data_IF_641081475356
#
_entry.id   IF_641081475356
#
_cell.length_a   1.000
_cell.length_b   1.000
_cell.length_c   1.000
_cell.angle_alpha   90.00
_cell.angle_beta   90.00
_cell.angle_gamma   90.00
#
_symmetry.space_group_name_H-M   'P 1'
#
loop_
_entity.id
_entity.type
_entity.pdbx_description
1 polymer ?
#
# COMPACT_ATOMS: atom_id res chain seq x y z
N UNK A 1 6.63 -14.47 18.19
CA UNK A 1 6.51 -13.35 19.42
C UNK A 1 6.11 -11.99 18.14
N UNK A 2 5.08 -11.13 18.38
CA UNK A 2 5.17 -9.92 17.54
C UNK A 2 4.93 -8.98 18.82
N UNK A 3 5.55 -8.02 18.80
CA UNK A 3 5.84 -6.60 19.93
C UNK A 3 5.70 -5.88 19.85
N UNK A 4 4.05 -6.53 20.45
CA UNK A 4 2.83 -5.78 21.24
C UNK A 4 3.19 -4.72 21.84
N UNK A 5 2.58 -3.25 21.99
CA UNK A 5 2.26 -2.53 23.04
C UNK A 5 2.22 -2.65 24.79
N UNK A 6 2.76 -2.18 25.56
CA UNK A 6 2.13 -2.01 26.76
C UNK A 6 0.83 -2.99 27.02
N UNK A 7 1.00 -3.97 28.13
CA UNK A 7 0.03 -4.62 28.92
C UNK A 7 -1.29 -3.93 29.57
N UNK A 8 -0.38 -3.19 30.32
CA UNK A 8 -1.05 -2.04 31.19
C UNK A 8 -1.44 -0.89 30.63
N UNK A 9 -2.47 0.15 31.73
CA UNK A 9 -2.53 1.15 31.03
C UNK A 9 -1.19 1.83 31.73
N UNK A 10 -0.70 2.77 31.43
CA UNK A 10 0.62 3.56 31.98
C UNK A 10 0.37 5.03 31.75
N UNK A 11 0.44 5.29 32.84
CA UNK A 11 -0.01 7.18 33.06
C UNK A 11 1.05 7.96 33.46
N UNK A 12 1.59 8.76 32.96
CA UNK A 12 2.71 10.10 32.83
C UNK A 12 2.07 11.01 33.14
N UNK A 13 2.20 11.56 34.18
CA UNK A 13 1.73 12.88 34.75
C UNK A 13 3.17 13.66 33.94
N UNK A 14 2.33 14.89 33.03
CA UNK A 14 3.01 16.07 32.84
C UNK A 14 2.94 16.79 33.89
N UNK A 15 2.07 17.56 34.57
CA UNK A 15 1.84 18.31 35.33
C UNK A 15 1.10 18.41 36.44
N UNK A 16 0.34 19.04 37.24
CA UNK A 16 -0.24 18.49 38.64
C UNK A 16 -2.00 18.55 37.31
N UNK A 17 -2.01 19.26 36.28
CA UNK A 17 -3.50 19.29 36.00
C UNK A 17 -4.11 18.47 34.49
N UNK A 18 -3.00 17.94 33.86
CA UNK A 18 -2.47 16.77 32.77
C UNK A 18 -1.27 15.36 33.10
N UNK A 19 -2.31 14.52 32.85
CA UNK A 19 -1.83 13.29 33.00
C UNK A 19 -2.22 12.34 31.39
N UNK A 20 -0.50 11.98 30.89
CA UNK A 20 -0.75 11.13 29.52
C UNK A 20 -1.20 9.78 30.05
N UNK A 21 -2.33 9.43 29.29
CA UNK A 21 -2.58 7.76 29.67
C UNK A 21 -2.33 7.26 28.28
N UNK A 22 -1.02 6.06 28.31
CA UNK A 22 -0.57 5.26 27.62
C UNK A 22 -1.67 4.08 27.91
N UNK A 23 -2.55 3.57 26.81
CA UNK A 23 -3.24 2.52 26.51
C UNK A 23 -2.93 1.28 26.25
N UNK A 24 -3.54 -0.20 26.52
CA UNK A 24 -3.26 -1.01 25.99
C UNK A 24 -3.70 -0.96 24.46
N UNK A 25 -2.54 -1.54 23.71
CA UNK A 25 -3.02 -1.80 22.06
C UNK A 25 -3.84 -2.39 21.81
N UNK A 26 -4.71 -2.23 20.62
CA UNK A 26 -5.55 -3.16 19.83
C UNK A 26 -4.67 -4.16 19.13
N UNK A 27 -5.13 -5.72 19.26
CA UNK A 27 -4.92 -6.69 18.41
C UNK A 27 -5.71 -6.65 17.00
N UNK A 28 -5.86 -6.08 16.59
CA UNK A 28 -6.53 -6.27 15.04
C UNK A 28 -5.94 -7.40 14.13
N UNK A 29 -7.07 -8.56 13.39
CA UNK A 29 -6.71 -9.54 12.70
C UNK A 29 -6.29 -8.87 11.87
N UNK A 30 -5.21 -8.68 10.95
CA UNK A 30 -4.54 -8.62 10.04
C UNK A 30 -3.88 -9.92 9.54
N UNK A 31 -3.91 -10.07 8.00
CA UNK A 31 -3.30 -11.15 7.38
C UNK A 31 -1.87 -10.83 7.51
N UNK A 32 -1.01 -9.45 7.78
CA UNK A 32 0.06 -8.85 7.71
C UNK A 32 1.00 -9.90 9.38
N UNK A 33 -0.30 -9.67 10.23
CA UNK A 33 0.03 -10.11 11.82
C UNK A 33 0.84 -11.36 11.83
N UNK A 34 0.68 -12.45 10.95
CA UNK A 34 1.02 -13.97 11.08
C UNK A 34 2.49 -14.37 10.28
N UNK A 35 2.68 -13.21 9.35
CA UNK A 35 3.86 -13.42 8.53
C UNK A 35 5.01 -13.08 9.17
N UNK A 36 5.86 -13.45 9.65
CA UNK A 36 7.22 -12.50 9.90
C UNK A 36 8.22 -12.49 8.95
N UNK A 37 7.95 -12.60 8.06
CA UNK A 37 8.80 -12.39 6.77
C UNK A 37 8.30 -11.36 5.84
N UNK A 38 7.43 -11.15 6.32
CA UNK A 38 6.27 -9.72 5.33
C UNK A 38 6.30 -8.44 6.21
N UNK A 39 6.15 -8.70 7.87
CA UNK A 39 6.90 -7.87 9.06
C UNK A 39 7.81 -7.45 8.74
N UNK A 40 8.57 -7.95 8.76
CA UNK A 40 10.15 -7.10 8.09
C UNK A 40 9.97 -6.63 6.81
N UNK A 41 9.58 -7.05 6.08
CA UNK A 41 9.77 -6.20 5.00
C UNK A 41 9.03 -4.64 4.90
N UNK A 42 7.66 -5.09 5.29
CA UNK A 42 6.84 -3.79 5.71
C UNK A 42 7.66 -2.50 6.99
N UNK A 43 8.80 -3.29 7.33
CA UNK A 43 9.47 -2.34 8.05
C UNK A 43 10.56 -1.63 7.55
N UNK A 44 9.91 -0.26 6.70
CA UNK A 44 10.45 0.99 6.27
C UNK A 44 11.42 1.22 7.28
N UNK A 45 13.17 1.08 6.58
CA UNK A 45 13.76 1.84 7.70
C UNK A 45 14.69 2.99 6.66
N UNK A 46 14.51 3.37 5.44
CA UNK A 46 14.68 3.92 4.09
C UNK A 46 13.50 4.99 3.45
N UNK A 47 13.84 5.79 3.20
CA UNK A 47 13.03 6.47 2.47
C UNK A 47 12.25 5.44 1.13
N UNK A 48 11.20 5.49 0.89
CA UNK A 48 10.90 4.93 -0.12
C UNK A 48 10.89 5.22 -1.43
N UNK A 49 11.58 4.00 -2.52
CA UNK A 49 11.99 4.98 -3.28
C UNK A 49 10.80 4.32 -4.82
N UNK A 50 9.96 5.71 -4.99
CA UNK A 50 8.94 5.48 -6.36
C UNK A 50 9.59 4.65 -7.08
N UNK A 51 8.52 3.65 -7.91
CA UNK A 51 8.90 2.53 -9.27
C UNK A 51 8.27 2.82 -9.90
N UNK A 52 8.64 3.32 -11.67
CA UNK A 52 7.45 3.68 -12.64
C UNK A 52 7.83 2.54 -13.59
N UNK A 53 6.48 2.32 -14.28
CA UNK A 53 6.18 1.17 -15.48
C UNK A 53 5.32 2.01 -16.22
N UNK A 54 5.77 1.47 -17.44
CA UNK A 54 5.11 1.93 -18.56
C UNK A 54 4.08 0.26 -18.76
N UNK A 55 2.88 0.13 -18.54
CA UNK A 55 2.54 -1.22 -18.91
C UNK A 55 1.83 -1.18 -19.86
N UNK A 56 1.58 -2.43 -20.55
CA UNK A 56 1.17 -2.23 -22.10
C UNK A 56 -0.41 -3.64 -21.62
N UNK A 57 -1.12 -3.52 -22.42
CA UNK A 57 -2.38 -4.10 -22.50
C UNK A 57 -1.84 -5.65 -22.52
N UNK A 58 -2.31 -6.61 -21.36
CA UNK A 58 -2.00 -7.97 -21.45
C UNK A 58 -0.76 -8.28 -20.22
N UNK A 59 0.08 -7.09 -20.17
CA UNK A 59 1.20 -7.41 -19.39
C UNK A 59 0.64 -7.11 -17.28
N UNK A 60 1.53 -8.13 -16.94
CA UNK A 60 1.23 -8.12 -15.51
C UNK A 60 2.07 -7.16 -14.75
N UNK A 61 2.07 -6.52 -13.62
CA UNK A 61 2.98 -6.19 -12.49
C UNK A 61 2.64 -7.12 -11.20
N UNK A 62 3.02 -7.60 -10.82
CA UNK A 62 3.68 -9.14 -9.91
C UNK A 62 4.25 -7.98 -8.67
N UNK A 63 4.06 -8.41 -7.84
CA UNK A 63 4.05 -8.21 -6.19
C UNK A 63 4.18 -9.29 -5.45
N UNK A 64 5.99 -10.16 -5.67
CA UNK A 64 6.00 -10.99 -4.98
C UNK A 64 4.99 -12.29 -5.59
N UNK A 65 4.36 -13.11 -4.46
CA UNK A 65 3.42 -14.06 -4.35
C UNK A 65 1.75 -12.92 -3.80
N UNK A 66 2.37 -11.72 -3.43
CA UNK A 66 0.55 -11.56 -2.65
C UNK A 66 -0.07 -10.44 -4.02
N UNK A 67 0.37 -9.98 -4.89
CA UNK A 67 -0.75 -9.22 -5.78
C UNK A 67 -0.11 -9.68 -7.13
N UNK A 68 -1.09 -10.06 -8.22
CA UNK A 68 -0.57 -10.22 -9.19
C UNK A 68 -1.62 -9.48 -10.34
N UNK A 69 -1.39 -8.25 -10.47
CA UNK A 69 -2.36 -7.70 -11.97
C UNK A 69 -2.00 -7.44 -13.60
N UNK A 70 -2.74 -8.40 -13.97
CA UNK A 70 -2.60 -7.94 -15.17
C UNK A 70 -3.83 -6.91 -15.69
N UNK A 71 -3.07 -5.72 -16.85
CA UNK A 71 -3.30 -4.53 -17.38
C UNK A 71 -4.71 -5.13 -18.79
N UNK A 72 -5.74 -4.69 -18.58
CA UNK A 72 -6.34 -4.67 -20.06
C UNK A 72 -6.49 -3.49 -20.85
N UNK A 73 -5.14 -2.76 -20.39
CA UNK A 73 -5.38 -1.27 -21.28
C UNK A 73 -3.79 -0.99 -20.93
N UNK A 74 -3.07 0.06 -21.82
CA UNK A 74 -1.97 0.67 -21.39
C UNK A 74 -1.90 1.67 -20.51
N UNK A 75 -0.94 1.38 -19.26
CA UNK A 75 -1.32 2.12 -18.07
C UNK A 75 0.32 2.58 -17.71
N UNK A 76 0.66 3.77 -17.29
CA UNK A 76 1.67 4.20 -16.47
C UNK A 76 1.28 4.28 -14.64
N UNK A 77 2.03 3.63 -14.23
CA UNK A 77 1.57 3.99 -13.02
C UNK A 77 3.11 3.61 -12.13
N UNK A 78 3.22 4.23 -10.67
CA UNK A 78 4.30 4.22 -10.17
C UNK A 78 4.00 3.63 -8.40
N UNK A 79 4.92 2.61 -8.20
CA UNK A 79 4.82 2.02 -7.25
C UNK A 79 5.26 2.60 -6.10
N UNK A 80 5.12 2.67 -4.66
CA UNK A 80 5.10 3.04 -3.56
C UNK A 80 5.51 2.25 -2.59
N UNK A 81 5.87 1.49 -1.92
CA UNK A 81 6.01 -0.10 -1.16
C UNK A 81 7.41 0.03 -0.63
N UNK A 82 7.69 -0.90 0.47
CA UNK A 82 9.37 -1.11 0.93
C UNK A 82 10.16 -1.27 -0.03
N UNK A 83 11.43 -0.77 -0.69
CA UNK A 83 12.17 -1.71 -1.23
C UNK A 83 12.62 -2.59 -0.84
N UNK A 84 12.29 -3.21 0.12
CA UNK A 84 12.57 -5.00 0.00
C UNK A 84 11.32 -5.86 -0.79
N UNK A 85 10.25 -5.44 -1.30
CA UNK A 85 9.90 -6.03 -2.16
C UNK A 85 9.99 -5.95 -3.64
N UNK A 86 10.01 -7.29 -3.58
CA UNK A 86 10.79 -7.37 -4.97
C UNK A 86 9.12 -7.73 -6.15
N UNK A 87 9.30 -6.29 -6.97
CA UNK A 87 8.23 -6.07 -8.45
C UNK A 87 9.28 -7.12 -9.70
N UNK A 88 8.05 -7.64 -10.41
CA UNK A 88 8.16 -7.92 -11.78
C UNK A 88 7.18 -7.57 -12.71
N UNK A 89 7.80 -7.23 -13.84
CA UNK A 89 6.90 -6.66 -14.97
C UNK A 89 6.94 -8.78 -15.74
N UNK A 90 6.31 -8.71 -16.32
CA UNK A 90 5.42 -10.31 -16.69
C UNK A 90 4.72 -10.61 -17.52
N UNK A 91 3.98 -12.11 -17.72
CA UNK A 91 2.99 -12.25 -18.50
C UNK A 91 2.77 -13.22 -17.60
N UNK A 92 1.80 -13.38 -16.53
CA UNK A 92 1.25 -14.73 -15.85
C UNK A 92 -0.24 -14.17 -15.55
N UNK A 93 -0.77 -15.57 -16.22
CA UNK A 93 -1.71 -15.59 -15.95
C UNK A 93 -1.96 -16.43 -15.14
N UNK A 94 -2.40 -16.19 -13.41
CA UNK A 94 -3.34 -16.63 -12.53
C UNK A 94 -4.64 -16.45 -13.01
N UNK A 95 -5.51 -17.06 -12.23
CA UNK A 95 -6.70 -17.22 -12.08
C UNK A 95 -7.33 -16.05 -11.18
N UNK A 96 -7.83 -15.27 -12.43
CA UNK A 96 -7.53 -13.80 -12.05
C UNK A 96 -9.05 -13.88 -11.32
N UNK A 97 -9.03 -13.26 -10.20
CA UNK A 97 -10.51 -13.09 -9.70
C UNK A 97 -11.28 -12.02 -9.58
N UNK A 98 -10.71 -11.03 -9.26
CA UNK A 98 -11.31 -9.90 -9.39
C UNK A 98 -10.88 -8.90 -10.38
N UNK A 99 -12.01 -8.06 -10.97
CA UNK A 99 -11.70 -7.19 -12.52
C UNK A 99 -12.60 -5.70 -11.81
N UNK A 100 -11.56 -4.31 -11.65
CA UNK A 100 -11.21 -3.33 -10.92
C UNK A 100 -11.39 -1.93 -12.71
N UNK A 101 -11.91 -1.16 -12.19
CA UNK A 101 -11.57 0.05 -13.18
C UNK A 101 -10.79 1.11 -12.12
N UNK A 102 -9.60 1.39 -12.36
CA UNK A 102 -8.89 2.20 -11.62
C UNK A 102 -9.07 3.55 -12.30
N UNK A 103 -9.98 4.84 -11.24
CA UNK A 103 -9.72 6.13 -12.58
C UNK A 103 -8.41 6.66 -12.78
N UNK A 104 -8.07 7.57 -13.54
CA UNK A 104 -7.53 8.39 -13.64
C UNK A 104 -6.84 9.20 -12.51
N UNK A 105 -5.35 9.62 -11.82
CA UNK A 105 -4.72 9.70 -10.61
C UNK A 105 -5.38 9.54 -9.51
N UNK A 106 -5.55 8.32 -9.34
CA UNK A 106 -5.99 7.42 -8.13
C UNK A 106 -5.38 6.07 -7.82
N UNK A 107 -5.21 6.14 -6.13
CA UNK A 107 -4.05 5.03 -5.57
C UNK A 107 -4.90 3.76 -5.21
N UNK A 108 -4.59 2.52 -6.33
CA UNK A 108 -4.94 1.53 -5.50
C UNK A 108 -3.93 1.30 -4.15
N UNK A 109 -4.43 1.11 -2.81
CA UNK A 109 -3.92 0.66 -2.06
C UNK A 109 -3.92 -0.94 -1.48
N UNK A 110 -2.91 -1.40 -1.39
CA UNK A 110 -2.61 -2.51 -1.06
C UNK A 110 -2.27 -2.33 0.85
N UNK A 111 -3.06 -2.93 1.88
CA UNK A 111 -3.47 -2.19 2.94
C UNK A 111 -1.88 -3.17 3.73
N UNK A 112 -1.38 -2.09 4.08
CA UNK A 112 -0.14 -2.36 5.07
C UNK A 112 0.84 -3.08 3.98
N UNK A 113 0.88 -2.86 2.92
CA UNK A 113 2.10 -3.40 2.11
C UNK A 113 2.71 -1.66 1.36
N UNK A 114 1.82 -1.01 0.87
CA UNK A 114 1.97 0.40 0.26
C UNK A 114 0.68 0.70 -1.05
N UNK A 115 1.47 1.01 -1.62
CA UNK A 115 0.06 1.64 -3.12
C UNK A 115 0.64 2.05 -4.05
N UNK A 116 -0.48 1.45 -5.35
CA UNK A 116 0.25 1.89 -6.54
C UNK A 116 -0.49 2.97 -7.08
N UNK A 117 0.22 4.56 -7.62
CA UNK A 117 -0.28 5.42 -8.13
C UNK A 117 -0.88 5.18 -9.72
N UNK A 118 -1.73 5.40 -10.16
CA UNK A 118 -2.63 5.12 -11.61
C UNK A 118 -2.02 6.43 -12.37
N UNK A 119 -1.70 6.70 -13.68
CA UNK A 119 -1.73 8.09 -13.89
C UNK A 119 -2.91 8.44 -15.18
N UNK A 120 -3.63 7.19 -15.38
CA UNK A 120 -4.86 6.85 -16.26
C UNK A 120 -5.75 6.08 -16.08
N UNK A 121 -6.77 6.25 -16.52
CA UNK A 121 -7.78 5.55 -15.97
C UNK A 121 -7.19 4.40 -16.75
N UNK A 122 -7.64 2.60 -15.98
CA UNK A 122 -6.91 1.46 -15.89
C UNK A 122 -7.62 0.66 -15.56
N UNK A 123 -8.43 -0.80 -16.85
CA UNK A 123 -8.69 -1.44 -16.08
C UNK A 123 -7.96 -2.95 -15.89
N UNK A 124 -8.03 -3.80 -15.34
CA UNK A 124 -7.34 -4.73 -14.66
C UNK A 124 -7.70 -6.02 -13.68
N UNK A 125 -7.26 -6.92 -14.00
CA UNK A 125 -7.56 -8.30 -13.35
C UNK A 125 -6.88 -8.53 -12.60
N UNK A 126 -7.35 -8.65 -11.07
CA UNK A 126 -6.40 -8.96 -9.99
C UNK A 126 -6.33 -10.28 -9.17
N UNK A 127 -5.27 -10.58 -9.13
CA UNK A 127 -5.45 -12.13 -8.02
C UNK A 127 -4.72 -11.70 -7.10
N UNK A 128 -5.50 -11.66 -5.81
CA UNK A 128 -4.97 -12.00 -4.33
C UNK A 128 -6.07 -12.19 -3.63
N UNK A 129 -5.78 -12.92 -2.35
CA UNK A 129 -6.20 -13.42 -1.46
C UNK A 129 -7.56 -13.27 -1.05
N UNK A 130 -7.69 -11.76 -0.76
CA UNK A 130 -8.90 -11.57 -0.49
C UNK A 130 -8.91 -9.96 -0.65
N UNK A 131 -10.03 -9.55 -1.37
CA UNK A 131 -10.58 -7.85 -1.86
C UNK A 131 -10.35 -7.10 -0.66
N UNK A 132 -10.83 -7.37 0.14
CA UNK A 132 -10.72 -6.55 1.76
C UNK A 132 -9.24 -6.31 1.51
N UNK A 133 -8.47 -6.31 1.45
CA UNK A 133 -6.84 -5.75 1.61
C UNK A 133 -6.50 -4.94 0.47
N UNK A 134 -7.50 -4.59 -0.78
CA UNK A 134 -7.40 -3.71 -1.80
C UNK A 134 -8.22 -2.51 -1.36
N UNK A 135 -8.06 -0.92 -1.46
CA UNK A 135 -8.72 0.25 -1.85
C UNK A 135 -8.39 0.63 -2.56
N UNK A 136 -9.30 1.86 -3.42
CA UNK A 136 -8.84 2.51 -4.01
C UNK A 136 -9.47 3.80 -3.39
N UNK A 137 -8.73 5.19 -4.05
CA UNK A 137 -8.44 6.42 -3.54
C UNK A 137 -8.22 7.04 -3.76
N UNK A 138 -8.78 8.40 -4.05
CA UNK A 138 -7.65 9.60 -4.70
C UNK A 138 -6.10 10.00 -4.13
N UNK A 139 -5.59 10.13 -5.13
CA UNK A 139 -3.93 9.89 -5.02
C UNK A 139 -3.64 11.31 -4.15
N UNK A 140 -2.21 10.77 -3.11
CA UNK A 140 -2.36 11.63 -2.22
C UNK A 140 -1.27 12.52 -2.86
N UNK A 141 -0.66 12.22 -4.10
CA UNK A 141 0.29 13.37 -4.98
C UNK A 141 -0.83 14.08 -5.92
N UNK A 142 -0.27 15.38 -6.18
CA UNK A 142 -0.62 16.12 -7.02
C UNK A 142 -2.31 16.62 -6.96
N UNK A 143 -2.81 17.27 -6.07
CA UNK A 143 -4.10 17.95 -5.93
C UNK A 143 -3.69 18.99 -4.72
N UNK A 144 -5.26 19.32 -4.20
CA UNK A 144 -5.47 20.61 -3.31
C UNK A 144 -4.44 20.64 -1.88
N UNK A 145 -3.25 19.46 -1.76
CA UNK A 145 -2.23 19.40 -0.95
C UNK A 145 -1.17 19.81 -1.37
N UNK A 146 -0.65 19.97 -2.47
CA UNK A 146 0.26 20.50 -2.87
C UNK A 146 -0.04 21.99 -2.99
N UNK A 147 0.97 22.95 -2.05
CA UNK A 147 0.47 24.53 -2.35
C UNK A 147 1.61 24.53 -3.24
N UNK A 148 1.08 25.41 -4.22
CA UNK A 148 2.02 26.02 -5.47
C UNK A 148 2.84 26.83 -4.50
N UNK A 149 4.09 26.53 -4.29
CA UNK A 149 4.89 26.83 -4.34
C UNK A 149 5.47 27.55 -5.49
N UNK A 150 5.75 28.86 -5.24
CA UNK A 150 6.50 29.71 -6.38
C UNK A 150 5.57 30.12 -7.33
N UNK A 151 5.00 31.42 -7.81
CA UNK A 151 4.80 32.32 -8.56
C UNK A 151 5.66 33.59 -7.60
N UNK A 152 6.49 34.11 -8.35
CA UNK A 152 7.46 34.84 -8.31
C UNK A 152 7.42 36.07 -7.45
#
# INVERSE_FOLDING_TARGET
YIPHTTMNFINLKINDNLTLIDSPGFSYPDYLSNDLELLKKIDVKKKIRPISYQMKESESLIIEDLLNMTFKNNANVIAYLSNKFKLKKGFKIKKNNLKMTIPENSDLVVKGIGFINFKNESKIEVDVEDEKFLEIRPTIFGGKYEHDKDNE
#
